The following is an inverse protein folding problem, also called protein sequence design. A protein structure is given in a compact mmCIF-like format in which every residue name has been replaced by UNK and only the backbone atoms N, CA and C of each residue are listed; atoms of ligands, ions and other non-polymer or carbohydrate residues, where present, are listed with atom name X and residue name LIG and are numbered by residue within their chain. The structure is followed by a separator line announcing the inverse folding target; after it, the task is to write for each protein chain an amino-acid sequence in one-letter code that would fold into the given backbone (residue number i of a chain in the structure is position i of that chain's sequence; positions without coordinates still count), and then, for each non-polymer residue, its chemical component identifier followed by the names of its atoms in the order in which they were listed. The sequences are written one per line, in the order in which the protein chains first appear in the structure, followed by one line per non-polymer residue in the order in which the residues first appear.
data_IF_412256612499
#
_entry.id   IF_412256612499
#
_cell.length_a   1.000
_cell.length_b   1.000
_cell.length_c   1.000
_cell.angle_alpha   90.00
_cell.angle_beta   90.00
_cell.angle_gamma   90.00
#
_symmetry.space_group_name_H-M   'P 1'
#
loop_
_entity.id
_entity.type
_entity.pdbx_description
1 polymer ?
#
# COMPACT_ATOMS: atom_id res chain seq x y z
N UNK A 1 -30.63 -8.77 6.08
CA UNK A 1 -31.20 -7.12 5.97
C UNK A 1 -30.05 -6.58 4.53
N UNK A 2 -30.92 -6.28 3.48
CA UNK A 2 -30.17 -5.88 2.36
C UNK A 2 -29.56 -4.34 2.77
N UNK A 3 -28.30 -3.97 2.34
CA UNK A 3 -27.71 -2.59 2.24
C UNK A 3 -27.81 -2.68 0.96
N UNK A 4 -28.59 -2.06 0.10
CA UNK A 4 -28.47 -1.48 -1.49
C UNK A 4 -26.80 -0.20 -1.52
N UNK A 5 -25.95 -0.73 -2.46
CA UNK A 5 -24.81 0.13 -2.96
C UNK A 5 -26.15 0.94 -3.73
N UNK A 6 -25.52 2.82 -3.40
CA UNK A 6 -25.27 3.26 -4.48
C UNK A 6 -25.06 4.76 -3.77
N UNK A 7 -24.22 5.31 -4.43
CA UNK A 7 -23.22 6.45 -4.06
C UNK A 7 -21.87 7.23 -5.17
N UNK A 8 -22.27 7.06 -5.69
CA UNK A 8 -21.33 7.65 -7.43
C UNK A 8 -21.25 8.99 -7.07
N UNK A 9 -19.80 9.53 -6.36
CA UNK A 9 -19.20 10.91 -6.52
C UNK A 9 -17.98 10.71 -6.41
N UNK A 10 -16.45 10.64 -6.33
CA UNK A 10 -15.53 10.84 -6.21
C UNK A 10 -14.60 9.69 -5.58
N UNK A 11 -15.21 8.34 -6.37
CA UNK A 11 -14.79 7.07 -6.14
C UNK A 11 -13.58 6.29 -6.62
N UNK A 12 -13.96 7.06 -7.77
CA UNK A 12 -13.29 6.17 -8.64
C UNK A 12 -12.03 5.82 -8.98
N UNK A 13 -10.86 6.53 -8.02
CA UNK A 13 -9.72 6.15 -8.02
C UNK A 13 -9.45 5.59 -6.62
N UNK A 14 -10.13 5.79 -5.43
CA UNK A 14 -10.15 5.27 -4.11
C UNK A 14 -10.75 3.64 -3.67
N UNK A 15 -11.37 2.70 -4.55
CA UNK A 15 -12.68 2.24 -4.12
C UNK A 15 -11.66 0.77 -3.57
N UNK A 16 -11.58 1.32 -1.92
CA UNK A 16 -11.92 -0.56 -1.45
C UNK A 16 -13.30 -0.32 -1.10
N UNK A 17 -13.99 -1.14 -1.47
CA UNK A 17 -15.57 -1.50 -1.11
C UNK A 17 -15.88 -1.47 0.34
N UNK A 18 -16.69 -1.17 0.88
CA UNK A 18 -17.27 -0.87 2.52
C UNK A 18 -16.82 -2.26 2.97
N UNK A 19 -17.72 -3.69 2.72
CA UNK A 19 -16.69 -4.85 2.97
C UNK A 19 -15.39 -4.92 2.63
N UNK A 20 -14.55 -4.46 2.14
CA UNK A 20 -13.22 -4.46 2.13
C UNK A 20 -12.39 -3.45 3.06
N UNK A 21 -12.96 -2.54 2.94
CA UNK A 21 -12.05 -1.40 4.08
C UNK A 21 -12.40 -2.25 5.55
N UNK A 22 -13.41 -2.61 5.85
CA UNK A 22 -13.48 -3.15 7.33
C UNK A 22 -12.94 -4.48 7.35
N UNK A 23 -12.51 -5.37 6.01
CA UNK A 23 -11.85 -5.88 6.84
C UNK A 23 -10.60 -5.50 6.26
N UNK A 24 -9.67 -4.96 5.61
CA UNK A 24 -8.52 -4.60 5.64
C UNK A 24 -7.87 -3.77 7.04
N UNK A 25 -9.24 -3.02 7.59
CA UNK A 25 -9.04 -2.37 8.82
C UNK A 25 -8.86 -3.04 10.12
N UNK A 26 -9.72 -4.34 10.30
CA UNK A 26 -9.93 -5.36 11.48
C UNK A 26 -9.44 -6.33 11.50
N UNK A 27 -8.87 -7.17 10.21
CA UNK A 27 -8.51 -7.94 10.03
C UNK A 27 -7.04 -8.68 11.23
N UNK A 28 -7.04 -9.46 11.89
CA UNK A 28 -5.49 -10.01 12.43
C UNK A 28 -4.50 -10.29 11.94
N UNK A 29 -5.04 -10.54 10.38
CA UNK A 29 -3.88 -11.33 9.64
C UNK A 29 -3.79 -10.57 8.55
N UNK A 30 -2.20 -10.54 7.73
CA UNK A 30 -2.17 -9.75 5.98
C UNK A 30 -3.51 -9.63 5.14
N UNK A 31 -3.59 -9.16 4.32
CA UNK A 31 -5.10 -8.75 3.59
C UNK A 31 -3.70 -8.45 2.44
N UNK A 32 -4.41 -9.45 1.09
CA UNK A 32 -4.28 -8.84 0.17
C UNK A 32 -5.26 -8.39 -0.73
N UNK A 33 -4.82 -7.34 -1.28
CA UNK A 33 -5.79 -6.93 -2.21
C UNK A 33 -5.49 -6.97 -3.58
N UNK A 34 -7.09 -7.59 -4.12
CA UNK A 34 -6.65 -7.66 -6.02
C UNK A 34 -7.59 -7.03 -6.38
N UNK A 35 -7.40 -5.63 -7.63
CA UNK A 35 -8.55 -4.98 -8.26
C UNK A 35 -8.75 -6.16 -9.44
N UNK A 36 -10.02 -6.65 -9.42
CA UNK A 36 -10.53 -7.75 -11.03
C UNK A 36 -9.86 -7.11 -12.31
N UNK A 37 -9.10 -7.29 -12.63
CA UNK A 37 -8.43 -6.87 -14.24
C UNK A 37 -9.71 -7.69 -15.53
N UNK A 38 -10.05 -7.09 -16.24
CA UNK A 38 -11.55 -7.30 -17.10
C UNK A 38 -10.88 -8.29 -17.87
N UNK A 39 -9.60 -8.93 -17.96
CA UNK A 39 -9.15 -10.27 -18.97
C UNK A 39 -9.76 -11.35 -18.44
N UNK A 40 -10.51 -12.26 -18.88
CA UNK A 40 -10.82 -13.28 -18.30
C UNK A 40 -9.92 -14.70 -18.48
N UNK A 41 -8.68 -14.27 -18.83
CA UNK A 41 -7.61 -15.28 -18.59
C UNK A 41 -6.86 -15.72 -17.32
N UNK A 42 -6.81 -16.56 -17.05
CA UNK A 42 -6.30 -17.15 -15.83
C UNK A 42 -4.38 -16.83 -15.83
N UNK A 43 -4.32 -15.49 -16.01
CA UNK A 43 -2.63 -15.05 -15.82
C UNK A 43 -2.49 -15.35 -14.76
N UNK A 44 -1.12 -15.99 -15.13
CA UNK A 44 0.14 -16.36 -13.74
C UNK A 44 0.31 -14.92 -12.96
N UNK A 45 -0.16 -14.62 -11.68
CA UNK A 45 0.38 -13.87 -11.09
C UNK A 45 2.29 -13.56 -11.25
N UNK A 46 2.49 -12.43 -11.90
CA UNK A 46 3.49 -11.77 -12.43
C UNK A 46 3.87 -10.73 -11.65
N UNK A 47 4.71 -10.25 -10.54
CA UNK A 47 5.32 -9.74 -9.55
C UNK A 47 6.17 -9.07 -10.29
N UNK A 48 6.34 -8.05 -10.85
CA UNK A 48 7.89 -8.02 -11.71
C UNK A 48 8.97 -6.53 -10.98
N UNK A 49 7.47 -5.86 -9.71
CA UNK A 49 8.31 -4.49 -9.04
C UNK A 49 7.28 -4.62 -7.87
N UNK A 50 7.92 -4.59 -6.79
CA UNK A 50 7.29 -4.42 -5.29
C UNK A 50 7.80 -3.00 -4.69
N UNK A 51 6.50 -2.12 -4.41
CA UNK A 51 6.80 -1.00 -3.42
C UNK A 51 6.40 -1.05 -2.33
N UNK A 52 7.45 -0.71 -1.39
CA UNK A 52 7.14 -1.22 -0.23
C UNK A 52 6.77 0.45 0.96
N UNK A 53 6.06 1.09 1.22
CA UNK A 53 5.74 2.41 1.97
C UNK A 53 6.76 2.19 3.16
N UNK A 54 7.36 2.80 3.74
CA UNK A 54 8.28 2.42 5.03
C UNK A 54 8.15 3.93 5.92
N UNK A 55 7.32 3.73 6.96
CA UNK A 55 7.38 4.94 8.12
C UNK A 55 8.37 4.46 8.97
N UNK A 56 8.95 3.74 9.61
CA UNK A 56 9.79 3.06 10.19
C UNK A 56 8.64 2.73 11.85
N UNK A 57 7.80 2.40 11.82
CA UNK A 57 6.59 1.88 12.31
C UNK A 57 7.05 0.16 12.39
N UNK A 58 6.90 -0.24 13.40
CA UNK A 58 6.95 -2.04 13.73
C UNK A 58 6.10 -2.57 12.29
N UNK A 59 4.89 -1.77 12.69
CA UNK A 59 3.76 -3.01 11.40
C UNK A 59 4.39 -2.35 9.90
N UNK A 60 5.07 -1.01 9.30
CA UNK A 60 5.94 -0.74 8.09
C UNK A 60 7.41 -2.54 8.16
N UNK A 61 7.84 -2.76 9.13
CA UNK A 61 9.01 -3.38 9.16
C UNK A 61 8.56 -4.60 8.80
N UNK A 62 7.30 -5.30 9.68
CA UNK A 62 6.57 -6.39 9.36
C UNK A 62 5.76 -6.64 8.30
N UNK A 63 5.18 -5.48 6.88
CA UNK A 63 5.02 -5.75 5.68
C UNK A 63 6.19 -5.52 4.77
N UNK A 64 7.44 -4.70 5.79
CA UNK A 64 8.80 -5.14 4.59
C UNK A 64 8.72 -6.93 5.01
N UNK A 65 9.43 -7.13 5.66
CA UNK A 65 9.64 -8.79 5.81
C UNK A 65 8.49 -9.74 4.74
N UNK A 66 7.32 -9.68 5.01
CA UNK A 66 6.50 -10.06 3.95
C UNK A 66 6.95 -9.76 2.67
N UNK A 67 7.16 -8.57 2.39
CA UNK A 67 7.63 -8.08 0.72
C UNK A 67 8.80 -8.43 0.37
N UNK A 68 9.66 -8.88 1.42
CA UNK A 68 10.97 -9.92 0.84
C UNK A 68 10.37 -10.90 0.40
N UNK A 69 10.31 -11.60 1.10
CA UNK A 69 9.88 -12.85 0.53
C UNK A 69 9.04 -12.93 0.05
N UNK A 70 8.04 -12.17 -0.51
CA UNK A 70 7.46 -12.04 -2.23
C UNK A 70 8.44 -11.60 -3.56
N UNK A 71 9.26 -10.98 -2.97
CA UNK A 71 9.73 -10.59 -3.75
C UNK A 71 11.29 -11.82 -4.21
N UNK A 72 11.40 -12.34 -3.40
CA UNK A 72 11.99 -13.86 -3.49
C UNK A 72 11.91 -14.29 -4.37
N UNK A 73 10.31 -15.08 -4.05
CA UNK A 73 9.18 -15.89 -4.79
C UNK A 73 9.23 -16.00 -5.97
N UNK A 74 8.66 -14.31 -6.44
CA UNK A 74 8.73 -13.89 -7.90
C UNK A 74 10.12 -13.48 -8.21
N UNK A 75 11.14 -13.20 -8.26
CA UNK A 75 11.79 -12.47 -8.60
C UNK A 75 12.20 -10.93 -8.71
N UNK A 76 11.04 -10.38 -7.85
CA UNK A 76 10.48 -8.77 -8.08
C UNK A 76 11.87 -7.90 -7.79
N UNK A 77 11.97 -6.88 -8.18
CA UNK A 77 12.54 -6.18 -7.81
C UNK A 77 11.93 -5.24 -6.74
N UNK A 78 12.73 -5.38 -5.17
CA UNK A 78 12.00 -4.16 -4.54
C UNK A 78 12.29 -2.65 -4.17
N UNK A 79 11.15 -1.68 -3.91
CA UNK A 79 11.70 -0.47 -4.10
C UNK A 79 11.23 -0.07 -3.02
N UNK A 80 11.82 1.04 -1.84
CA UNK A 80 11.25 1.50 -0.52
C UNK A 80 11.37 2.51 -0.62
N UNK A 81 10.00 3.20 0.46
CA UNK A 81 9.12 4.14 -0.03
C UNK A 81 9.40 4.75 0.88
N UNK A 82 9.76 5.89 1.67
CA UNK A 82 9.55 6.56 2.52
C UNK A 82 8.88 8.40 2.18
N UNK A 83 8.12 8.83 2.87
CA UNK A 83 7.58 10.40 2.95
C UNK A 83 7.42 10.67 3.84
N UNK A 84 8.33 12.16 3.93
CA UNK A 84 8.59 13.19 4.71
C UNK A 84 7.42 14.12 4.99
N UNK A 85 7.12 14.32 5.96
CA UNK A 85 6.69 15.78 6.48
C UNK A 85 7.15 16.79 6.44
N UNK A 86 7.37 17.50 5.15
CA UNK A 86 8.45 18.89 5.41
C UNK A 86 7.33 20.09 6.03
N UNK A 87 8.28 20.37 7.35
CA UNK A 87 7.28 21.29 8.22
C UNK A 87 7.77 22.85 7.56
N UNK A 88 6.93 23.42 7.43
CA UNK A 88 7.13 24.80 6.88
C UNK A 88 6.97 26.01 7.85
N UNK A 89 7.07 25.68 8.87
CA UNK A 89 7.44 26.61 9.96
C UNK A 89 9.01 27.04 10.29
N UNK A 90 9.94 25.68 9.59
CA UNK A 90 11.05 26.00 9.64
C UNK A 90 12.27 26.41 9.09
N UNK A 91 12.82 27.68 9.18
CA UNK A 91 13.62 28.08 8.13
C UNK A 91 14.34 27.24 6.68
N UNK A 92 14.51 27.81 5.64
CA UNK A 92 14.95 27.22 4.98
C UNK A 92 16.29 26.10 5.13
N UNK A 93 16.86 27.21 5.95
CA UNK A 93 18.70 27.51 6.49
C UNK A 93 18.71 25.99 7.53
N UNK A 94 17.36 25.53 8.26
CA UNK A 94 17.52 24.33 9.17
C UNK A 94 16.96 23.27 8.11
N UNK A 95 16.23 23.24 6.83
CA UNK A 95 15.74 21.96 6.17
C UNK A 95 16.87 21.29 6.24
N UNK A 96 18.03 21.43 5.75
CA UNK A 96 18.93 21.26 4.93
C UNK A 96 20.33 20.74 5.88
N UNK A 97 20.42 21.13 7.53
CA UNK A 97 21.20 20.54 8.24
C UNK A 97 21.33 19.26 8.61
N UNK A 98 20.37 18.62 8.94
CA UNK A 98 20.02 17.64 9.32
C UNK A 98 20.57 15.84 8.09
N UNK A 99 20.79 16.31 6.92
CA UNK A 99 20.92 15.16 6.36
C UNK A 99 22.29 14.51 6.23
N UNK A 100 23.18 14.63 7.06
CA UNK A 100 24.38 13.36 7.47
C UNK A 100 24.51 12.30 8.39
#
# INVERSE_FOLDING_TARGET
MPLSSHGKTGWERALLGSTMEKVVRHSPSSVLVTRPRRSRRKAKLALGKIVVPIDFSDCSERGLQYAIGLAQIFKSQLSLLNVIQLRHDLPPALIYSESR
#
